data_IF_390905025621
#
_entry.id   IF_390905025621
#
_cell.length_a   1.000
_cell.length_b   1.000
_cell.length_c   1.000
_cell.angle_alpha   90.00
_cell.angle_beta   90.00
_cell.angle_gamma   90.00
#
_symmetry.space_group_name_H-M   'P 1'
#
loop_
_entity.id
_entity.type
_entity.pdbx_description
1 polymer ?
#
# COMPACT_ATOMS: atom_id res chain seq x y z
N UNK A 1 -16.45 -43.68 9.75
CA UNK A 1 -17.60 -42.26 10.45
C UNK A 1 -16.49 -40.81 10.19
N UNK A 2 -15.58 -40.91 10.72
CA UNK A 2 -14.82 -39.45 10.80
C UNK A 2 -14.15 -39.06 9.37
N UNK A 3 -13.60 -39.89 8.30
CA UNK A 3 -13.31 -39.74 6.88
C UNK A 3 -14.49 -39.29 5.99
N UNK A 4 -15.47 -39.82 6.14
CA UNK A 4 -16.71 -39.40 5.59
C UNK A 4 -16.79 -37.88 6.21
N UNK A 5 -16.88 -37.49 7.20
CA UNK A 5 -16.84 -36.47 7.71
C UNK A 5 -15.87 -35.60 7.43
N UNK A 6 -15.15 -35.61 7.23
CA UNK A 6 -13.70 -34.75 6.75
C UNK A 6 -13.88 -34.25 5.04
N UNK A 7 -14.33 -35.84 4.69
CA UNK A 7 -14.42 -35.50 3.26
C UNK A 7 -15.78 -34.40 2.85
N UNK A 8 -16.66 -34.94 3.64
CA UNK A 8 -17.96 -33.95 3.75
C UNK A 8 -17.80 -32.43 4.21
N UNK A 9 -16.44 -32.21 4.93
CA UNK A 9 -16.44 -30.74 5.46
C UNK A 9 -15.86 -30.41 4.37
N UNK A 10 -14.48 -30.81 3.48
CA UNK A 10 -13.56 -30.35 2.77
C UNK A 10 -14.47 -30.14 0.58
N UNK A 11 -15.95 -30.83 0.84
CA UNK A 11 -16.81 -30.63 -0.12
C UNK A 11 -18.02 -29.17 0.28
N UNK A 12 -18.06 -29.50 1.36
CA UNK A 12 -18.76 -28.07 1.72
C UNK A 12 -17.74 -26.86 1.48
N UNK A 13 -16.68 -26.90 2.38
CA UNK A 13 -16.03 -25.73 2.27
C UNK A 13 -15.68 -25.29 0.58
N UNK A 14 -15.20 -26.32 0.07
CA UNK A 14 -15.51 -25.86 -1.70
C UNK A 14 -16.88 -25.34 -2.57
N UNK A 15 -17.78 -25.87 -2.02
CA UNK A 15 -19.12 -25.74 -2.41
C UNK A 15 -19.61 -24.35 -2.06
N UNK A 16 -19.10 -23.81 -0.67
CA UNK A 16 -19.34 -22.59 -0.03
C UNK A 16 -18.37 -21.56 -1.10
N UNK A 17 -17.53 -22.21 -1.34
CA UNK A 17 -16.42 -20.93 -1.98
C UNK A 17 -16.89 -20.61 -3.74
N UNK A 18 -16.75 -21.66 -4.00
CA UNK A 18 -17.91 -22.07 -5.26
C UNK A 18 -18.84 -21.30 -5.41
N UNK A 19 -20.02 -20.93 -4.82
CA UNK A 19 -21.17 -20.43 -4.67
C UNK A 19 -20.68 -19.03 -4.35
N UNK A 20 -19.95 -18.48 -3.13
CA UNK A 20 -19.29 -17.25 -3.33
C UNK A 20 -18.66 -16.56 -4.53
N UNK A 21 -17.63 -17.45 -5.20
CA UNK A 21 -17.13 -16.67 -6.67
C UNK A 21 -18.29 -16.33 -7.32
N UNK A 22 -19.34 -17.55 -7.78
CA UNK A 22 -20.43 -17.56 -8.75
C UNK A 22 -21.23 -16.14 -8.74
N UNK A 23 -21.68 -16.29 -7.25
CA UNK A 23 -22.65 -15.09 -6.75
C UNK A 23 -22.05 -13.97 -6.44
N UNK A 24 -20.52 -13.56 -6.50
CA UNK A 24 -20.10 -12.31 -6.60
C UNK A 24 -20.12 -11.63 -7.84
N UNK A 25 -21.26 -10.39 -7.29
CA UNK A 25 -21.12 -9.66 -8.60
C UNK A 25 -20.17 -8.08 -8.01
N UNK A 26 -19.37 -7.57 -9.20
CA UNK A 26 -18.93 -6.40 -9.16
C UNK A 26 -19.45 -5.27 -8.12
N UNK A 27 -18.51 -4.63 -7.14
CA UNK A 27 -18.42 -3.80 -6.48
C UNK A 27 -18.14 -2.51 -7.41
N UNK A 28 -19.00 -1.38 -7.79
CA UNK A 28 -18.88 -0.64 -8.59
C UNK A 28 -17.55 0.31 -7.34
N UNK A 29 -16.54 1.12 -8.35
CA UNK A 29 -15.99 2.54 -7.37
C UNK A 29 -16.73 3.33 -6.67
N UNK A 30 -16.02 3.07 -5.62
CA UNK A 30 -16.94 4.39 -5.47
C UNK A 30 -16.37 5.91 -6.27
N UNK A 31 -17.22 6.35 -6.08
CA UNK A 31 -17.30 7.87 -7.28
C UNK A 31 -17.94 9.10 -6.37
N UNK A 32 -17.33 10.41 -6.82
CA UNK A 32 -18.31 11.47 -6.24
C UNK A 32 -17.75 12.32 -7.44
N UNK A 33 -18.63 13.49 -7.95
CA UNK A 33 -18.30 14.59 -8.14
C UNK A 33 -17.40 15.38 -7.92
N UNK A 34 -16.54 15.78 -9.01
CA UNK A 34 -15.40 16.93 -7.89
C UNK A 34 -16.39 18.08 -7.10
N UNK A 35 -15.73 17.86 -6.01
CA UNK A 35 -16.20 19.50 -5.42
C UNK A 35 -16.27 20.85 -5.58
N UNK A 36 -17.00 21.51 -5.10
CA UNK A 36 -16.81 23.04 -5.55
C UNK A 36 -16.22 23.33 -4.02
N UNK A 37 -15.16 24.15 -4.29
CA UNK A 37 -14.41 24.46 -3.29
C UNK A 37 -14.63 26.11 -3.15
N UNK A 38 -14.35 26.66 -1.89
CA UNK A 38 -14.57 27.98 -1.43
C UNK A 38 -13.52 28.94 -2.31
N UNK A 39 -14.17 29.93 -2.42
CA UNK A 39 -13.38 30.72 -3.27
C UNK A 39 -12.04 31.16 -3.01
N UNK A 40 -11.95 31.48 -1.71
CA UNK A 40 -10.34 31.25 -1.38
C UNK A 40 -9.77 29.84 -1.13
N UNK A 41 -8.98 29.63 -2.31
CA UNK A 41 -7.82 28.38 -1.71
C UNK A 41 -7.03 28.63 -1.27
N UNK A 42 -6.62 27.50 -0.45
CA UNK A 42 -5.41 27.19 0.83
C UNK A 42 -3.85 27.15 -1.21
N UNK A 43 -2.99 27.32 -0.59
CA UNK A 43 -2.09 26.70 -1.42
C UNK A 43 -1.52 25.75 -0.37
N UNK A 44 -1.12 24.74 -1.75
CA UNK A 44 -0.78 23.41 -1.65
C UNK A 44 0.29 22.90 -2.21
N UNK A 45 1.43 22.66 -1.17
CA UNK A 45 2.72 22.14 -1.40
C UNK A 45 2.73 20.97 -1.36
N UNK A 46 3.22 20.28 -2.71
CA UNK A 46 3.52 18.81 -2.87
C UNK A 46 5.15 18.56 -2.69
N UNK A 47 5.45 17.74 -1.86
CA UNK A 47 6.48 17.14 -1.42
C UNK A 47 6.77 15.32 -2.14
N UNK A 48 7.78 15.53 -2.82
CA UNK A 48 7.91 14.49 -3.57
C UNK A 48 9.73 13.91 -3.36
N UNK A 49 9.94 13.13 -2.85
CA UNK A 49 10.87 12.42 -2.38
C UNK A 49 11.23 11.35 -3.89
N UNK A 50 12.16 11.05 -4.54
CA UNK A 50 12.66 10.33 -6.15
C UNK A 50 14.20 9.80 -5.75
N UNK A 51 14.26 8.65 -6.10
CA UNK A 51 15.68 8.00 -5.84
C UNK A 51 15.96 7.39 -6.91
N UNK A 52 16.55 7.29 -8.27
CA UNK A 52 16.90 6.39 -9.36
C UNK A 52 15.26 5.80 -9.93
N UNK A 53 14.62 7.11 -10.36
CA UNK A 53 13.49 7.08 -10.70
C UNK A 53 13.35 7.91 -11.88
N UNK A 54 14.27 8.23 -12.85
CA UNK A 54 14.25 9.17 -13.97
C UNK A 54 13.26 9.26 -14.49
N UNK A 55 12.70 7.85 -15.07
CA UNK A 55 11.55 7.28 -15.96
C UNK A 55 10.53 7.91 -15.45
N UNK A 56 9.89 7.91 -14.48
CA UNK A 56 8.82 8.80 -13.67
C UNK A 56 8.92 10.54 -13.31
N UNK A 57 9.90 10.93 -13.58
CA UNK A 57 10.20 12.67 -13.71
C UNK A 57 9.49 13.28 -14.15
N UNK A 58 9.63 13.02 -16.03
CA UNK A 58 8.79 14.02 -16.73
C UNK A 58 7.25 13.42 -16.44
N UNK A 59 6.46 12.37 -16.26
CA UNK A 59 5.31 11.89 -16.30
C UNK A 59 4.72 12.65 -15.12
N UNK A 60 5.53 12.81 -14.05
CA UNK A 60 5.01 13.17 -13.06
C UNK A 60 4.56 15.07 -12.66
N UNK A 61 5.74 15.18 -13.55
CA UNK A 61 5.71 17.10 -13.93
C UNK A 61 4.84 16.89 -14.92
N UNK A 62 4.30 16.66 -15.73
CA UNK A 62 3.16 16.98 -16.56
C UNK A 62 1.92 16.61 -15.87
N UNK A 63 1.62 15.67 -14.97
CA UNK A 63 0.61 15.68 -14.25
C UNK A 63 0.41 16.19 -12.97
N UNK A 64 1.20 16.83 -12.97
CA UNK A 64 1.13 18.31 -11.90
C UNK A 64 1.11 19.41 -12.60
N UNK A 65 1.58 20.05 -13.77
CA UNK A 65 1.53 20.98 -14.71
C UNK A 65 0.25 21.27 -15.03
N UNK A 66 -0.48 19.91 -15.63
CA UNK A 66 -1.91 19.93 -15.96
C UNK A 66 -3.14 20.00 -14.71
N UNK A 67 -2.82 19.91 -13.32
CA UNK A 67 -3.51 20.30 -12.60
C UNK A 67 -4.22 21.38 -12.43
N UNK A 68 -5.38 21.94 -12.65
CA UNK A 68 -6.04 23.45 -12.98
C UNK A 68 -6.15 24.21 -11.25
N UNK A 69 -5.40 23.22 -10.29
CA UNK A 69 -5.51 24.10 -8.65
C UNK A 69 -4.63 25.17 -8.82
N UNK A 70 -5.28 26.56 -8.62
CA UNK A 70 -4.18 27.34 -8.64
C UNK A 70 -3.01 27.98 -8.18
N UNK A 71 -3.40 27.47 -6.57
CA UNK A 71 -2.71 27.84 -5.76
C UNK A 71 -1.06 26.40 -5.26
N UNK A 72 -0.71 26.28 -5.95
CA UNK A 72 0.31 25.02 -5.72
C UNK A 72 1.89 25.21 -6.35
N UNK A 73 2.85 24.45 -5.35
CA UNK A 73 3.56 24.24 -5.47
C UNK A 73 4.55 22.90 -5.81
N UNK A 74 5.71 22.92 -6.01
CA UNK A 74 5.98 20.89 -6.13
C UNK A 74 7.64 21.43 -5.94
N UNK A 75 7.95 20.17 -4.55
CA UNK A 75 9.02 20.59 -4.29
C UNK A 75 9.98 18.91 -4.41
N UNK A 76 10.75 18.64 -5.32
CA UNK A 76 11.11 17.36 -5.74
C UNK A 76 12.67 17.14 -5.26
N UNK A 77 12.21 16.36 -4.19
CA UNK A 77 13.89 15.90 -3.67
C UNK A 77 14.80 14.89 -4.03
N UNK A 78 15.36 14.80 -5.23
CA UNK A 78 15.82 14.18 -6.11
C UNK A 78 17.06 13.40 -5.90
N UNK A 79 17.45 12.12 -6.42
CA UNK A 79 18.72 11.40 -6.87
C UNK A 79 18.79 10.15 -6.76
N UNK A 80 19.64 9.74 -6.80
CA UNK A 80 20.50 8.11 -7.36
C UNK A 80 21.35 8.30 -8.37
N UNK A 81 21.73 7.28 -9.19
CA UNK A 81 23.12 6.77 -9.49
C UNK A 81 22.85 6.68 -11.25
N UNK A 82 20.90 7.04 -11.62
CA UNK A 82 20.76 7.42 -13.08
C UNK A 82 20.39 8.63 -13.68
N UNK A 83 21.34 9.40 -13.35
CA UNK A 83 20.92 10.88 -14.03
C UNK A 83 19.59 11.70 -13.55
N UNK A 84 19.04 10.74 -12.27
CA UNK A 84 17.74 11.51 -12.01
C UNK A 84 17.66 12.97 -11.75
N UNK A 85 18.44 12.95 -10.65
CA UNK A 85 18.56 14.53 -10.53
C UNK A 85 19.46 15.71 -11.48
N UNK A 86 20.62 15.18 -12.07
CA UNK A 86 20.37 16.63 -13.24
C UNK A 86 19.24 16.43 -14.46
N UNK A 87 18.26 15.61 -14.33
CA UNK A 87 17.06 15.64 -15.59
C UNK A 87 16.52 16.53 -14.72
N UNK A 88 15.76 16.10 -13.28
CA UNK A 88 15.36 16.76 -12.68
C UNK A 88 15.18 18.35 -12.69
N UNK A 89 16.39 18.79 -12.77
CA UNK A 89 17.03 20.23 -12.60
C UNK A 89 16.65 21.17 -14.06
N UNK A 90 16.56 20.44 -14.94
CA UNK A 90 15.85 20.99 -16.14
C UNK A 90 14.23 21.35 -15.64
N UNK A 91 13.60 20.98 -14.67
CA UNK A 91 12.13 21.01 -14.52
C UNK A 91 12.09 22.48 -13.87
N UNK A 92 13.01 22.71 -12.95
CA UNK A 92 13.14 24.05 -12.51
C UNK A 92 12.52 25.14 -12.71
N UNK A 93 11.59 25.67 -12.02
CA UNK A 93 10.80 27.07 -12.39
C UNK A 93 10.25 27.54 -10.90
N UNK A 94 9.57 28.81 -10.83
CA UNK A 94 8.86 29.48 -9.59
C UNK A 94 7.85 28.44 -8.99
N UNK A 95 7.29 27.51 -9.54
CA UNK A 95 6.40 26.70 -8.65
C UNK A 95 6.76 25.33 -8.57
N UNK A 96 8.32 24.77 -9.20
CA UNK A 96 8.96 23.70 -8.90
C UNK A 96 10.35 23.67 -8.53
N UNK A 97 10.56 23.14 -7.36
CA UNK A 97 11.80 23.37 -6.62
C UNK A 97 12.45 22.26 -6.57
N UNK A 98 13.47 22.10 -7.18
CA UNK A 98 14.62 20.63 -7.00
C UNK A 98 15.69 20.74 -5.68
N UNK A 99 15.48 19.32 -4.98
CA UNK A 99 16.76 19.67 -4.35
C UNK A 99 17.43 18.35 -4.59
N UNK A 100 18.66 17.87 -4.27
CA UNK A 100 19.48 17.13 -4.26
C UNK A 100 19.41 16.21 -3.09
N UNK A 101 19.05 14.75 -3.36
CA UNK A 101 18.94 13.78 -2.44
C UNK A 101 20.15 13.63 -2.42
N UNK A 102 20.92 12.97 -0.94
CA UNK A 102 22.21 12.44 -1.13
C UNK A 102 21.82 10.96 -0.68
N UNK A 103 22.75 10.08 -1.02
CA UNK A 103 23.19 8.55 -0.74
C UNK A 103 22.75 8.23 0.23
N UNK A 104 21.74 7.22 1.21
CA UNK A 104 21.31 6.39 2.35
C UNK A 104 20.49 8.11 2.91
N UNK A 105 20.14 8.73 2.39
CA UNK A 105 19.12 10.01 3.29
C UNK A 105 17.52 9.08 3.14
N UNK A 106 17.11 8.32 2.12
CA UNK A 106 15.85 7.88 2.24
C UNK A 106 14.87 8.55 2.18
N UNK A 107 13.77 8.31 2.04
CA UNK A 107 12.18 8.95 2.44
C UNK A 107 12.37 10.24 3.36
N UNK A 108 12.64 9.65 4.11
CA UNK A 108 12.10 10.38 5.59
C UNK A 108 12.83 11.78 5.44
N UNK A 109 14.49 11.60 5.57
CA UNK A 109 15.32 13.16 5.22
C UNK A 109 15.24 13.48 4.25
N UNK A 110 14.98 13.19 3.16
CA UNK A 110 14.71 13.86 2.05
C UNK A 110 13.00 14.81 2.06
N UNK A 111 12.18 14.04 2.62
CA UNK A 111 10.92 15.01 3.13
C UNK A 111 11.12 15.95 4.10
N UNK A 112 12.17 15.60 5.28
CA UNK A 112 12.57 16.70 6.03
C UNK A 112 13.54 18.12 5.25
N UNK A 113 14.35 17.86 4.62
CA UNK A 113 14.87 19.03 3.46
C UNK A 113 13.47 19.61 2.44
N UNK A 114 12.93 18.91 1.98
CA UNK A 114 11.50 19.60 1.20
C UNK A 114 11.15 20.36 2.12
N UNK A 115 10.25 19.94 3.71
CA UNK A 115 9.57 20.55 4.37
C UNK A 115 9.70 22.02 4.80
N UNK A 116 10.72 22.76 5.18
CA UNK A 116 11.28 24.20 5.36
C UNK A 116 10.94 24.43 4.41
N UNK A 117 11.13 24.33 3.07
CA UNK A 117 10.77 24.90 2.17
C UNK A 117 9.54 25.43 1.36
N UNK A 118 8.46 24.61 2.11
CA UNK A 118 6.97 24.84 1.65
C UNK A 118 6.70 25.60 2.37
N UNK A 119 5.91 26.85 1.51
CA UNK A 119 5.14 27.71 1.66
C UNK A 119 3.32 27.42 2.30
N UNK A 120 2.88 26.38 1.28
CA UNK A 120 1.63 25.59 1.56
C UNK A 120 1.04 25.31 2.87
N UNK A 121 -0.21 25.90 2.69
CA UNK A 121 -0.91 25.13 4.31
C UNK A 121 -1.04 24.23 4.12
N UNK A 122 -1.57 23.64 3.36
CA UNK A 122 -1.44 22.09 3.04
C UNK A 122 -0.57 21.12 2.30
N UNK A 123 0.22 20.45 3.10
CA UNK A 123 1.11 19.32 2.48
C UNK A 123 0.80 18.34 1.88
N UNK A 124 0.95 17.81 0.89
CA UNK A 124 0.25 16.65 0.15
C UNK A 124 1.62 15.70 -0.48
N UNK A 125 1.48 14.68 0.34
CA UNK A 125 2.62 14.00 0.43
C UNK A 125 2.29 13.02 -0.79
N UNK A 126 2.94 12.65 -1.67
CA UNK A 126 3.12 11.85 -2.88
C UNK A 126 4.19 11.30 -3.38
N UNK A 127 4.35 9.86 -4.34
CA UNK A 127 5.84 9.29 -4.96
C UNK A 127 5.81 10.23 -6.39
N UNK A 128 7.04 9.53 -6.99
CA UNK A 128 7.16 10.31 -7.91
C UNK A 128 6.27 9.17 -9.46
N UNK A 129 6.23 8.43 -9.01
CA UNK A 129 6.00 7.15 -9.33
C UNK A 129 4.17 7.36 -9.63
N UNK A 130 3.72 7.95 -9.08
CA UNK A 130 2.53 8.52 -9.29
C UNK A 130 1.78 9.45 -10.46
N UNK A 131 0.13 9.69 -10.79
CA UNK A 131 -0.30 10.76 -11.71
C UNK A 131 -1.02 11.07 -10.51
N UNK A 132 -1.09 13.08 -11.04
CA UNK A 132 -1.90 13.63 -10.12
C UNK A 132 -3.09 13.65 -11.08
N UNK A 133 -4.51 14.46 -10.78
CA UNK A 133 -5.44 14.46 -11.29
C UNK A 133 -6.40 15.45 -10.79
N UNK A 134 -6.70 16.48 -10.78
CA UNK A 134 -7.83 17.30 -10.03
C UNK A 134 -8.55 16.37 -9.53
N UNK A 135 -9.26 15.51 -9.96
CA UNK A 135 -10.33 14.81 -9.04
C UNK A 135 -9.81 14.47 -7.92
N UNK A 136 -8.49 13.70 -8.12
CA UNK A 136 -8.02 13.33 -6.71
C UNK A 136 -7.40 14.89 -5.87
N UNK A 137 -6.43 16.06 -6.36
CA UNK A 137 -6.45 16.63 -5.72
C UNK A 137 -7.71 17.80 -5.01
N UNK A 138 -8.91 18.03 -5.79
CA UNK A 138 -9.80 18.42 -5.30
C UNK A 138 -10.28 17.73 -3.94
N UNK A 139 -10.67 16.81 -3.96
CA UNK A 139 -11.32 15.61 -2.90
C UNK A 139 -10.54 15.27 -1.81
N UNK A 140 -9.01 15.34 -1.91
CA UNK A 140 -8.19 15.34 -0.95
C UNK A 140 -8.13 16.62 -0.16
N UNK A 141 -8.29 17.91 -0.76
CA UNK A 141 -8.10 19.38 -0.28
C UNK A 141 -9.50 19.34 0.08
N UNK A 142 -10.96 19.16 -0.51
CA UNK A 142 -12.25 19.64 0.46
C UNK A 142 -11.69 18.91 1.22
N UNK A 143 -11.53 17.53 1.74
CA UNK A 143 -12.01 16.51 2.43
C UNK A 143 -10.98 16.89 3.97
N UNK A 144 -9.69 17.93 3.73
CA UNK A 144 -9.45 18.34 4.77
C UNK A 144 -9.32 19.34 5.23
N UNK A 145 -10.50 20.56 4.38
CA UNK A 145 -11.04 21.90 4.59
C UNK A 145 -12.29 21.51 5.43
N UNK A 146 -13.10 20.69 4.96
CA UNK A 146 -14.02 20.28 5.68
C UNK A 146 -14.01 19.46 7.19
N UNK A 147 -12.85 18.98 7.36
CA UNK A 147 -12.40 18.27 8.49
C UNK A 147 -11.58 18.34 9.55
N UNK A 148 -10.81 19.25 9.49
CA UNK A 148 -9.12 20.06 9.55
C UNK A 148 -8.25 18.38 10.18
N UNK A 149 -8.17 17.49 9.35
CA UNK A 149 -7.61 16.27 9.54
C UNK A 149 -6.67 15.99 8.41
N UNK A 150 -5.86 14.97 8.90
CA UNK A 150 -5.11 14.08 8.08
C UNK A 150 -5.83 13.42 7.39
N UNK A 151 -5.52 13.50 5.59
CA UNK A 151 -6.20 12.87 4.64
C UNK A 151 -5.46 11.52 3.96
N UNK A 152 -5.92 10.37 3.50
CA UNK A 152 -5.30 9.78 2.39
C UNK A 152 -6.29 9.22 1.80
N UNK A 153 -5.75 8.12 0.39
CA UNK A 153 -6.96 8.29 -0.70
C UNK A 153 -6.03 7.04 -0.86
N UNK A 154 -6.69 6.23 -1.82
CA UNK A 154 -6.29 4.80 -2.58
C UNK A 154 -5.52 5.48 -3.81
N UNK A 155 -5.01 3.70 -4.00
CA UNK A 155 -4.26 3.83 -5.54
C UNK A 155 -4.86 3.09 -6.48
N UNK A 156 -4.66 3.14 -7.50
CA UNK A 156 -5.03 2.50 -8.72
C UNK A 156 -3.39 2.00 -9.57
N UNK A 157 -3.38 1.10 -10.30
CA UNK A 157 -1.89 0.97 -11.04
C UNK A 157 -2.02 1.58 -12.58
N UNK A 158 -0.94 2.04 -12.83
CA UNK A 158 -0.74 3.01 -14.02
C UNK A 158 -1.91 1.84 -15.01
N UNK A 159 -1.81 2.74 -15.79
CA UNK A 159 -2.74 2.02 -17.26
C UNK A 159 -2.46 0.88 -17.81
N UNK A 160 -1.35 1.84 -18.80
CA UNK A 160 -0.57 -0.10 -18.74
C UNK A 160 0.15 -0.94 -18.38
N UNK A 161 -0.27 -1.03 -17.22
CA UNK A 161 0.21 -2.14 -15.99
C UNK A 161 -1.41 -2.70 -15.84
N UNK A 162 -2.31 -2.52 -16.00
CA UNK A 162 -3.39 -3.34 -15.39
C UNK A 162 -3.96 -4.46 -16.29
N UNK A 163 -3.01 -4.76 -17.48
CA UNK A 163 -2.84 -6.27 -18.09
C UNK A 163 -2.24 -7.06 -17.02
N UNK A 164 -0.89 -6.64 -16.45
CA UNK A 164 -0.23 -7.56 -15.64
C UNK A 164 -0.86 -8.90 -14.84
N UNK A 165 -0.87 -9.89 -14.70
CA UNK A 165 -1.90 -10.99 -13.60
C UNK A 165 -1.72 -10.77 -12.61
N UNK A 166 -0.22 -10.56 -12.45
CA UNK A 166 0.22 -10.20 -10.88
C UNK A 166 -0.35 -8.62 -9.89
N UNK A 167 -0.41 -8.12 -11.00
CA UNK A 167 -1.03 -6.51 -10.53
C UNK A 167 -2.55 -6.74 -10.22
N UNK A 168 -3.21 -7.20 -11.58
CA UNK A 168 -3.96 -7.78 -11.49
C UNK A 168 -5.14 -8.34 -10.12
N UNK A 169 -4.48 -9.49 -9.54
CA UNK A 169 -4.80 -9.67 -8.14
C UNK A 169 -4.33 -8.67 -7.11
N UNK A 170 -3.36 -8.31 -7.11
CA UNK A 170 -3.03 -7.15 -6.32
C UNK A 170 -3.90 -5.77 -5.85
N UNK A 171 -4.33 -5.53 -6.98
CA UNK A 171 -4.90 -4.73 -7.43
C UNK A 171 -6.53 -4.83 -6.74
N UNK A 172 -7.25 -5.81 -6.93
CA UNK A 172 -8.32 -6.46 -6.65
C UNK A 172 -8.20 -6.63 -4.97
N UNK A 173 -6.91 -6.88 -4.26
CA UNK A 173 -6.75 -7.08 -2.79
C UNK A 173 -7.02 -5.54 -2.23
N UNK A 174 -5.84 -5.16 -3.23
CA UNK A 174 -6.69 -3.27 -2.32
C UNK A 174 -7.70 -2.74 -2.45
N UNK A 175 -8.25 -2.80 -3.33
CA UNK A 175 -10.21 -2.43 -3.94
C UNK A 175 -10.90 -3.17 -2.72
N UNK A 176 -10.50 -4.70 -2.39
CA UNK A 176 -11.61 -5.36 -1.52
C UNK A 176 -11.72 -5.51 -0.34
N UNK A 177 -9.93 -4.48 0.00
CA UNK A 177 -9.73 -4.32 1.84
C UNK A 177 -9.49 -3.01 1.77
N UNK A 178 -9.97 -2.06 1.05
CA UNK A 178 -10.20 -0.48 1.37
C UNK A 178 -11.65 -0.63 2.11
N UNK A 179 -11.57 0.60 2.72
CA UNK A 179 -12.91 0.96 3.11
C UNK A 179 -14.00 1.58 1.67
N UNK A 180 -14.81 1.38 1.66
CA UNK A 180 -15.68 2.20 0.56
C UNK A 180 -16.55 3.39 0.80
N UNK A 181 -16.38 3.80 1.69
CA UNK A 181 -16.70 4.99 2.22
C UNK A 181 -16.15 5.59 3.17
N UNK A 182 -15.81 7.33 3.08
CA UNK A 182 -15.34 7.98 3.97
C UNK A 182 -15.27 7.70 5.28
N UNK A 183 -13.89 7.16 6.15
CA UNK A 183 -14.17 6.63 7.09
C UNK A 183 -12.63 7.00 8.16
N UNK A 184 -12.70 6.90 9.31
CA UNK A 184 -11.34 7.07 10.05
C UNK A 184 -10.54 5.49 9.56
N UNK A 185 -8.81 6.05 9.35
CA UNK A 185 -8.39 5.03 9.13
C UNK A 185 -7.13 5.01 10.30
N UNK A 186 -6.42 3.71 10.39
CA UNK A 186 -4.90 3.42 11.40
C UNK A 186 -3.49 4.23 11.03
N UNK A 187 -3.87 4.43 9.74
CA UNK A 187 -2.66 4.32 8.24
C UNK A 187 -2.82 5.83 7.62
N UNK A 188 -1.72 6.11 7.03
CA UNK A 188 -1.58 6.83 5.90
C UNK A 188 -1.24 6.14 4.60
N UNK A 189 -1.22 6.09 3.24
CA UNK A 189 -0.92 5.98 2.24
C UNK A 189 -0.17 7.04 1.94
N UNK A 190 1.26 6.36 1.81
CA UNK A 190 1.94 7.55 1.73
C UNK A 190 2.39 8.46 0.45
N UNK A 191 1.37 7.42 -0.51
CA UNK A 191 1.66 7.74 -2.21
C UNK A 191 0.77 9.07 -2.45
N UNK A 192 -0.45 9.10 -1.89
CA UNK A 192 -1.82 10.00 -1.59
C UNK A 192 -2.18 10.23 -0.51
N UNK A 193 -1.67 11.12 0.19
CA UNK A 193 -2.07 11.98 1.86
C UNK A 193 -1.35 13.30 1.51
N UNK A 194 -2.62 13.76 2.58
CA UNK A 194 -2.57 15.34 2.64
C UNK A 194 -2.93 15.98 3.95
N UNK A 195 -2.08 16.70 4.46
CA UNK A 195 -2.02 17.00 6.06
C UNK A 195 -1.99 18.47 5.95
N UNK A 196 -2.76 19.01 7.01
CA UNK A 196 -2.71 20.09 7.26
C UNK A 196 -1.25 20.69 7.85
N UNK A 197 -0.77 21.60 7.73
CA UNK A 197 0.84 21.98 7.63
C UNK A 197 0.79 22.76 9.50
N UNK A 198 0.25 22.63 9.79
CA UNK A 198 -0.15 23.30 11.31
C UNK A 198 -0.40 21.91 12.08
N UNK A 199 -0.97 20.31 11.81
CA UNK A 199 -0.80 19.25 12.53
C UNK A 199 0.59 18.64 12.13
N UNK A 200 1.48 18.72 10.73
CA UNK A 200 2.89 18.47 10.83
C UNK A 200 3.58 18.95 11.40
N UNK A 201 3.55 20.54 11.75
CA UNK A 201 4.14 21.13 12.90
C UNK A 201 4.25 20.51 13.97
N UNK A 202 2.47 20.55 14.96
CA UNK A 202 2.29 19.87 16.25
C UNK A 202 3.28 18.51 16.68
N UNK A 203 2.94 17.88 15.55
CA UNK A 203 3.51 16.78 15.37
C UNK A 203 5.54 16.47 14.80
N UNK A 204 6.06 17.51 15.19
CA UNK A 204 7.11 17.55 14.55
C UNK A 204 7.72 17.36 13.30
N UNK A 205 6.76 16.94 12.67
CA UNK A 205 6.99 16.69 10.91
C UNK A 205 7.80 15.75 10.78
N UNK A 206 9.06 15.57 10.07
CA UNK A 206 9.92 14.48 9.18
C UNK A 206 11.20 14.66 10.22
N UNK A 207 10.99 15.45 11.78
CA UNK A 207 12.80 15.65 12.42
C UNK A 207 13.16 14.18 13.16
N UNK A 208 12.42 13.25 13.45
CA UNK A 208 13.00 11.90 13.31
C UNK A 208 13.25 11.56 12.90
N UNK A 209 14.73 10.52 12.75
CA UNK A 209 15.35 9.09 11.72
C UNK A 209 14.52 8.42 12.02
N UNK A 210 13.86 7.66 10.26
CA UNK A 210 12.74 7.02 10.57
C UNK A 210 13.43 5.65 9.55
N UNK A 211 14.73 4.85 9.56
CA UNK A 211 14.97 4.22 8.29
C UNK A 211 14.14 3.32 7.19
N UNK A 212 13.04 3.42 7.70
CA UNK A 212 11.69 2.70 6.75
C UNK A 212 10.14 3.19 7.50
N UNK A 213 8.96 2.73 6.46
CA UNK A 213 7.84 3.10 6.83
C UNK A 213 7.52 4.65 7.23
N UNK A 214 8.24 5.67 6.60
CA UNK A 214 7.49 6.95 6.99
C UNK A 214 6.54 7.36 7.25
N UNK A 215 5.29 6.87 6.01
CA UNK A 215 4.26 7.09 6.25
C UNK A 215 3.35 6.35 7.33
N UNK A 216 3.47 4.81 7.87
CA UNK A 216 3.15 4.46 8.60
C UNK A 216 3.46 5.26 9.89
N UNK A 217 4.71 5.87 10.67
CA UNK A 217 5.28 6.52 11.48
C UNK A 217 4.56 7.77 11.50
N UNK A 218 4.63 8.59 10.71
CA UNK A 218 3.86 9.66 10.55
C UNK A 218 1.77 9.24 10.76
N UNK A 219 1.58 8.52 10.41
CA UNK A 219 0.16 8.25 11.12
C UNK A 219 0.36 8.07 12.48
N UNK A 220 1.19 7.11 12.93
CA UNK A 220 0.95 6.82 14.56
C UNK A 220 1.35 7.90 15.22
N UNK A 221 2.18 9.22 14.64
CA UNK A 221 2.34 10.06 15.24
C UNK A 221 1.00 11.30 15.53
N UNK A 222 0.44 11.40 14.44
CA UNK A 222 -0.64 12.10 14.47
C UNK A 222 -1.85 11.49 15.57
N UNK A 223 -2.06 10.13 15.08
CA UNK A 223 -3.01 8.97 15.91
C UNK A 223 -2.40 9.21 17.25
N UNK A 224 -1.38 9.20 18.01
CA UNK A 224 -0.84 9.77 19.57
C UNK A 224 -1.58 11.38 19.75
N UNK A 225 -1.17 12.13 18.67
CA UNK A 225 -1.51 13.48 19.19
C UNK A 225 -3.13 13.34 19.41
N UNK A 226 -4.04 12.40 19.31
CA UNK A 226 -5.48 12.62 19.22
C UNK A 226 -6.01 13.23 17.88
N UNK A 227 -5.25 13.26 16.47
CA UNK A 227 -5.54 13.94 14.94
C UNK A 227 -6.01 12.91 14.38
N UNK A 228 -7.11 12.52 14.10
CA UNK A 228 -7.62 11.83 13.23
C UNK A 228 -7.02 11.59 11.95
N UNK A 229 -7.14 10.75 11.30
CA UNK A 229 -7.06 10.51 9.64
C UNK A 229 -7.87 9.72 8.65
N UNK A 230 -8.42 10.60 7.69
CA UNK A 230 -9.81 10.33 7.35
C UNK A 230 -9.26 9.65 5.59
N UNK A 231 -9.92 8.43 5.46
CA UNK A 231 -9.66 7.53 4.44
C UNK A 231 -11.16 7.96 3.29
N UNK A 232 -10.35 8.53 1.99
CA UNK A 232 -11.50 8.69 1.11
C UNK A 232 -11.33 8.32 0.27
N UNK A 233 -12.13 7.08 -0.33
CA UNK A 233 -12.00 5.93 -1.27
C UNK A 233 -12.41 6.32 -2.63
N UNK A 234 -12.77 7.61 -2.98
CA UNK A 234 -13.20 7.74 -4.37
C UNK A 234 -11.77 9.15 -5.01
N UNK A 235 -11.11 9.48 -4.51
CA UNK A 235 -9.63 10.39 -4.12
C UNK A 235 -8.77 9.19 -4.74
N UNK A 236 -8.92 8.88 -5.98
CA UNK A 236 -8.19 7.35 -6.12
C UNK A 236 -6.47 7.63 -7.16
N UNK A 237 -5.65 8.15 -6.57
CA UNK A 237 -4.43 7.88 -7.45
C UNK A 237 -3.86 6.96 -8.06
N UNK A 238 -3.34 7.37 -9.24
CA UNK A 238 -2.74 6.32 -10.19
C UNK A 238 -1.11 6.16 -10.09
N UNK A 239 -0.97 4.92 -9.51
CA UNK A 239 1.10 4.76 -9.31
C UNK A 239 1.39 3.22 -9.76
N UNK A 240 2.47 3.37 -9.64
CA UNK A 240 3.49 1.74 -10.52
C UNK A 240 2.98 0.82 -9.25
N UNK A 241 2.41 -0.09 -9.80
CA UNK A 241 2.71 -1.26 -9.21
C UNK A 241 4.05 -2.17 -9.43
N UNK A 242 4.53 -3.40 -8.92
CA UNK A 242 5.45 -4.13 -8.97
C UNK A 242 5.08 -5.07 -10.04
N UNK A 243 5.67 -5.24 -11.01
CA UNK A 243 4.81 -5.92 -12.03
C UNK A 243 5.91 -6.92 -12.50
N UNK A 244 6.61 -7.36 -11.14
CA UNK A 244 7.75 -8.81 -10.84
C UNK A 244 7.70 -8.98 -10.08
N UNK A 245 7.33 -10.82 -9.86
CA UNK A 245 7.48 -11.24 -8.57
C UNK A 245 8.47 -10.91 -7.69
N UNK A 246 9.26 -10.57 -8.00
CA UNK A 246 10.59 -10.24 -7.62
C UNK A 246 10.38 -8.81 -6.87
N UNK A 247 10.18 -7.86 -8.02
CA UNK A 247 9.57 -6.22 -6.98
C UNK A 247 8.89 -6.28 -6.05
N UNK A 248 7.44 -7.65 -6.37
CA UNK A 248 6.63 -7.85 -5.21
C UNK A 248 7.18 -7.82 -4.02
N UNK A 249 7.58 -9.34 -3.97
CA UNK A 249 8.51 -9.88 -2.92
C UNK A 249 9.15 -8.77 -1.95
N UNK A 250 9.87 -7.91 -2.46
CA UNK A 250 11.15 -6.63 -1.72
C UNK A 250 10.00 -5.79 -1.38
N UNK A 251 9.18 -5.13 -2.08
CA UNK A 251 7.81 -4.32 -1.76
C UNK A 251 7.46 -4.72 -0.22
N UNK A 252 6.47 -5.81 -0.61
CA UNK A 252 5.80 -6.63 0.34
C UNK A 252 6.67 -7.20 1.64
N UNK A 253 7.30 -7.74 1.61
CA UNK A 253 8.79 -8.08 3.02
C UNK A 253 8.76 -6.62 3.06
N UNK A 254 8.89 -5.66 3.03
CA UNK A 254 9.40 -4.47 3.88
C UNK A 254 8.23 -3.69 4.45
N UNK A 255 7.21 -3.84 4.33
CA UNK A 255 5.85 -3.53 4.70
C UNK A 255 5.34 -4.12 5.98
N UNK A 256 5.66 -6.20 5.75
CA UNK A 256 5.59 -6.54 6.53
C UNK A 256 6.30 -6.28 7.77
N UNK A 257 7.23 -6.30 7.71
CA UNK A 257 8.88 -5.52 8.53
C UNK A 257 8.05 -4.66 9.21
N UNK A 258 8.35 -3.45 8.13
CA UNK A 258 7.78 -2.28 8.79
C UNK A 258 6.63 -2.06 9.63
N UNK A 259 5.48 -2.57 9.49
CA UNK A 259 4.07 -2.66 10.04
C UNK A 259 4.66 -3.67 11.57
N UNK A 260 5.55 -4.55 11.29
CA UNK A 260 5.98 -5.23 12.90
C UNK A 260 6.93 -4.39 13.74
N UNK A 261 7.87 -3.85 13.36
CA UNK A 261 8.69 -3.14 14.11
C UNK A 261 8.08 -1.29 14.56
N UNK A 262 7.79 -1.33 13.87
CA UNK A 262 7.07 0.34 14.04
C UNK A 262 5.55 0.04 14.88
N UNK A 263 4.93 -0.94 14.92
CA UNK A 263 3.40 -1.63 15.25
C UNK A 263 4.19 -1.78 17.14
N UNK A 264 5.24 -2.58 17.16
CA UNK A 264 6.43 -2.69 18.06
C UNK A 264 6.29 -1.33 19.07
N UNK A 265 7.02 -0.55 18.50
CA UNK A 265 7.45 0.81 18.65
C UNK A 265 6.14 1.49 18.99
N UNK A 266 5.49 1.43 18.79
CA UNK A 266 4.00 2.29 19.01
C UNK A 266 2.65 1.40 19.97
N UNK A 267 3.39 0.31 20.16
CA UNK A 267 2.72 -0.52 21.14
C UNK A 267 1.05 -1.18 20.83
N UNK A 268 1.08 -1.36 19.16
CA UNK A 268 0.24 -1.60 18.26
C UNK A 268 -0.07 -3.15 18.08
N UNK A 269 -0.74 -3.33 19.31
CA UNK A 269 -0.82 -4.80 19.43
C UNK A 269 -1.59 -5.87 18.32
N UNK A 270 -2.89 -5.57 17.80
CA UNK A 270 -3.51 -5.69 16.86
C UNK A 270 -2.57 -5.78 15.26
N UNK A 271 -1.71 -4.71 15.01
CA UNK A 271 -1.36 -4.82 13.77
C UNK A 271 0.15 -5.56 13.99
N UNK A 272 0.47 -5.52 15.09
CA UNK A 272 1.62 -6.34 15.37
C UNK A 272 1.13 -7.88 15.54
N UNK A 273 0.20 -8.66 15.90
CA UNK A 273 -0.25 -9.76 15.83
C UNK A 273 -0.72 -10.06 14.52
N UNK A 274 -1.10 -9.34 13.72
CA UNK A 274 -1.30 -9.43 12.05
C UNK A 274 -0.27 -9.82 11.19
N UNK A 275 0.90 -8.73 11.71
CA UNK A 275 2.17 -9.40 10.78
C UNK A 275 3.21 -10.47 11.38
N UNK A 276 2.34 -11.00 12.42
CA UNK A 276 3.16 -12.21 12.93
C UNK A 276 2.68 -13.47 12.39
N UNK A 277 0.93 -13.25 12.12
CA UNK A 277 0.16 -14.07 12.05
C UNK A 277 0.80 -14.19 10.47
N UNK A 278 0.94 -13.28 9.51
CA UNK A 278 1.19 -13.17 8.09
C UNK A 278 2.78 -13.99 8.01
N UNK A 279 3.50 -13.82 9.11
CA UNK A 279 4.66 -14.48 8.48
C UNK A 279 4.45 -15.95 9.26
N UNK A 280 3.97 -15.77 9.97
CA UNK A 280 3.46 -17.79 10.49
C UNK A 280 2.94 -18.55 9.71
N UNK A 281 1.96 -17.84 8.69
CA UNK A 281 1.01 -18.92 7.82
C UNK A 281 2.30 -19.62 6.77
N UNK A 282 2.90 -19.30 6.01
CA UNK A 282 3.91 -19.73 5.60
C UNK A 282 4.38 -20.86 5.77
N UNK A 283 5.22 -20.83 7.04
CA UNK A 283 5.72 -21.83 8.36
C UNK A 283 4.97 -22.73 8.50
N UNK A 284 4.20 -22.50 8.58
CA UNK A 284 2.60 -23.51 9.52
C UNK A 284 2.07 -23.79 8.44
N UNK A 285 2.41 -23.52 6.45
CA UNK A 285 1.75 -24.28 5.69
C UNK A 285 2.67 -25.21 5.17
N UNK A 286 4.13 -24.92 5.40
CA UNK A 286 4.82 -26.00 5.17
C UNK A 286 5.32 -27.17 5.87
N UNK A 287 5.02 -26.85 6.76
CA UNK A 287 5.36 -27.33 8.41
C UNK A 287 4.14 -28.63 7.79
N UNK A 288 2.66 -28.56 8.13
CA UNK A 288 1.67 -28.93 7.81
C UNK A 288 1.91 -29.83 6.44
N UNK A 289 2.43 -29.19 5.48
CA UNK A 289 2.45 -30.15 4.17
C UNK A 289 4.02 -31.06 4.46
N UNK A 290 4.70 -31.01 5.08
CA UNK A 290 5.28 -32.18 5.54
C UNK A 290 5.02 -33.42 6.30
N UNK A 291 4.03 -32.65 8.03
CA UNK A 291 3.40 -33.49 8.14
C UNK A 291 2.35 -34.69 7.70
N UNK A 292 1.59 -33.72 6.85
CA UNK A 292 0.64 -34.58 5.78
C UNK A 292 1.94 -35.95 4.91
N UNK A 293 2.51 -35.25 4.36
CA UNK A 293 3.24 -36.57 3.93
C UNK A 293 3.54 -37.97 5.09
N UNK A 294 4.23 -37.37 6.16
CA UNK A 294 4.74 -38.18 6.92
C UNK A 294 3.16 -39.37 7.21
N UNK A 295 2.24 -38.20 7.74
CA UNK A 295 1.01 -39.30 8.01
C UNK A 295 0.45 -40.05 7.28
N UNK A 296 0.66 -39.54 5.75
CA UNK A 296 0.13 -40.74 4.75
C UNK A 296 1.46 -41.85 4.55
N UNK A 297 2.61 -41.49 4.75
CA UNK A 297 3.79 -42.42 4.25
C UNK A 297 3.59 -43.71 5.21
N UNK A 298 3.09 -43.18 6.84
CA UNK A 298 3.07 -44.50 7.75
C UNK A 298 1.48 -44.36 7.96
N UNK A 299 0.56 -44.39 6.86
CA UNK A 299 -0.55 -45.00 7.00
C UNK A 299 -1.27 -44.62 8.26
N UNK A 300 -1.09 -43.27 8.75
CA UNK A 300 -1.84 -42.80 10.25
C UNK A 300 -3.15 -42.36 10.26
N UNK A 301 -4.01 -42.68 10.82
CA UNK A 301 -5.21 -42.65 10.94
C UNK A 301 -5.87 -40.85 10.89
N UNK A 302 -4.62 -40.25 11.55
CA UNK A 302 -4.56 -38.76 11.57
C UNK A 302 -4.54 -37.94 9.93
N UNK A 303 -3.97 -39.18 9.14
CA UNK A 303 -3.47 -38.36 7.23
C UNK A 303 -4.42 -37.74 6.73
N UNK A 304 -5.81 -37.98 7.07
CA UNK A 304 -6.47 -37.44 6.67
C UNK A 304 -7.15 -35.72 6.83
N UNK A 305 -7.21 -35.75 8.63
CA UNK A 305 -7.15 -34.45 9.05
C UNK A 305 -5.93 -33.15 8.90
N UNK A 306 -4.60 -33.94 8.34
CA UNK A 306 -3.59 -32.66 8.33
C UNK A 306 -3.94 -32.79 6.79
N UNK A 307 -3.95 -33.34 6.12
CA UNK A 307 -4.13 -32.80 4.30
C UNK A 307 -5.50 -32.24 4.79
N UNK A 308 -6.55 -31.60 4.83
CA UNK A 308 -7.75 -31.34 5.39
C UNK A 308 -6.74 -29.72 5.76
N UNK A 309 -6.36 -30.20 6.79
CA UNK A 309 -5.61 -28.69 7.25
C UNK A 309 -5.12 -28.29 6.43
N UNK A 310 -4.11 -28.77 5.21
CA UNK A 310 -3.31 -28.22 4.34
C UNK A 310 -3.87 -27.62 3.28
N UNK A 311 -4.91 -28.39 2.49
CA UNK A 311 -6.17 -27.94 1.91
C UNK A 311 -6.54 -26.92 2.23
N UNK A 312 -7.29 -26.61 3.57
CA UNK A 312 -7.48 -25.26 4.18
C UNK A 312 -6.68 -24.12 3.88
N UNK A 313 -5.50 -24.69 4.28
CA UNK A 313 -4.37 -23.48 4.54
C UNK A 313 -3.79 -23.32 3.14
N UNK A 314 -4.06 -23.48 1.96
CA UNK A 314 -3.57 -23.25 0.96
C UNK A 314 -4.84 -22.54 -0.12
N UNK A 315 -5.84 -23.47 0.19
CA UNK A 315 -7.03 -23.09 -0.88
C UNK A 315 -7.93 -22.27 -0.49
N UNK A 316 -8.10 -22.06 0.70
CA UNK A 316 -8.64 -20.61 1.13
C UNK A 316 -8.26 -19.25 0.65
N UNK A 317 -6.96 -19.09 1.15
CA UNK A 317 -6.52 -17.58 0.26
C UNK A 317 -6.24 -17.50 -1.43
N UNK A 318 -5.97 -18.72 -1.35
CA UNK A 318 -6.85 -18.83 -3.81
C UNK A 318 -8.01 -18.40 -4.02
N UNK A 319 -8.72 -19.24 -3.42
CA UNK A 319 -10.23 -19.05 -3.53
C UNK A 319 -10.24 -17.32 -3.12
N UNK A 320 -9.99 -16.97 -2.08
CA UNK A 320 -10.13 -15.72 -1.96
C UNK A 320 -9.97 -14.46 -3.12
N UNK A 321 -9.00 -14.87 -3.18
CA UNK A 321 -7.94 -14.17 -4.53
C UNK A 321 -9.35 -14.27 -5.36
N UNK A 322 -9.61 -15.22 -6.07
CA UNK A 322 -10.61 -15.51 -7.32
C UNK A 322 -11.62 -14.51 -7.14
N UNK A 323 -12.39 -14.93 -5.59
CA UNK A 323 -13.14 -14.14 -5.36
C UNK A 323 -13.19 -12.49 -5.41
N UNK A 324 -12.05 -12.06 -4.92
CA UNK A 324 -11.49 -10.35 -5.09
C UNK A 324 -11.61 -9.78 -6.61
N UNK A 325 -11.07 -10.61 -7.23
CA UNK A 325 -10.95 -10.57 -8.63
C UNK A 325 -12.53 -10.50 -9.25
N UNK A 326 -13.76 -11.26 -9.12
CA UNK A 326 -14.83 -10.89 -9.64
C UNK A 326 -15.69 -9.67 -8.78
N UNK A 327 -15.44 -9.58 -7.48
CA UNK A 327 -15.89 -8.40 -7.14
C UNK A 327 -15.17 -6.88 -7.35
N UNK A 328 -14.26 -7.19 -7.98
CA UNK A 328 -13.57 -5.94 -8.42
C UNK A 328 -13.78 -5.22 -9.80
N UNK A 329 -13.91 -6.32 -10.43
CA UNK A 329 -14.92 -6.69 -11.90
C UNK A 329 -13.49 -6.59 -12.76
N UNK A 330 -12.39 -7.46 -11.93
CA UNK A 330 -11.28 -7.24 -13.00
C UNK A 330 -10.94 -8.89 -13.70
N UNK A 331 -10.59 -8.99 -14.23
CA UNK A 331 -10.61 -10.44 -15.12
C UNK A 331 -9.76 -11.70 -14.14
N UNK A 332 -9.96 -12.59 -13.98
CA UNK A 332 -9.69 -13.65 -13.56
C UNK A 332 -8.58 -14.15 -14.17
N UNK A 333 -7.59 -14.28 -13.62
CA UNK A 333 -6.14 -14.94 -13.77
C UNK A 333 -6.05 -15.87 -12.97
N UNK A 334 -5.19 -17.16 -13.24
CA UNK A 334 -5.29 -18.16 -12.50
C UNK A 334 -3.66 -17.59 -12.38
N UNK A 335 -2.87 -17.75 -13.04
CA UNK A 335 -1.72 -17.27 -13.26
C UNK A 335 -0.93 -16.60 -12.14
N UNK A 336 -1.66 -15.16 -12.15
CA UNK A 336 -1.77 -14.41 -11.08
C UNK A 336 -2.09 -14.52 -9.95
N UNK A 337 -3.19 -15.24 -9.45
CA UNK A 337 -3.78 -15.87 -8.30
C UNK A 337 -2.44 -16.89 -7.75
N UNK A 338 -1.95 -17.60 -8.37
CA UNK A 338 -0.70 -18.56 -8.11
C UNK A 338 0.42 -17.21 -7.74
N UNK A 339 0.95 -16.86 -8.82
CA UNK A 339 2.10 -15.70 -8.50
C UNK A 339 2.02 -14.82 -7.37
N UNK A 340 0.77 -13.99 -7.37
CA UNK A 340 0.38 -13.65 -6.30
C UNK A 340 0.20 -14.04 -4.62
N UNK A 341 0.22 -15.67 -4.57
CA UNK A 341 0.06 -16.06 -3.26
C UNK A 341 1.50 -16.95 -3.12
N UNK A 342 2.65 -17.02 -3.97
CA UNK A 342 3.86 -17.58 -3.80
C UNK A 342 4.22 -16.01 -3.35
N UNK A 343 3.92 -15.06 -4.13
CA UNK A 343 4.78 -13.97 -4.10
C UNK A 343 4.52 -13.39 -2.29
N UNK A 344 3.19 -13.68 -1.83
CA UNK A 344 2.90 -12.90 -0.50
C UNK A 344 4.01 -14.46 0.30
N UNK A 345 3.94 -15.21 0.31
CA UNK A 345 4.33 -16.59 1.19
C UNK A 345 6.23 -16.31 0.96
N UNK A 346 6.30 -15.66 -0.02
CA UNK A 346 7.75 -15.78 0.12
C UNK A 346 8.26 -14.06 0.36
N UNK A 347 7.32 -13.27 0.52
CA UNK A 347 7.60 -12.03 0.85
C UNK A 347 7.29 -11.91 2.72
N UNK A 348 6.77 -13.14 3.19
CA UNK A 348 6.74 -12.81 4.60
C UNK A 348 8.06 -13.78 4.97
N UNK A 349 8.56 -15.15 4.43
CA UNK A 349 9.83 -15.21 4.62
C UNK A 349 10.85 -14.47 4.93
N UNK A 350 11.17 -13.89 3.74
CA UNK A 350 11.91 -12.61 3.10
C UNK A 350 12.01 -11.71 4.77
N UNK A 351 10.58 -11.51 5.07
CA UNK A 351 10.44 -10.33 5.67
C UNK A 351 10.98 -11.14 7.57
N UNK A 352 10.82 -12.26 7.90
CA UNK A 352 10.95 -13.10 8.99
C UNK A 352 12.75 -12.95 8.69
N UNK A 353 13.48 -13.29 7.33
CA UNK A 353 14.91 -13.53 7.82
C UNK A 353 15.59 -11.71 7.99
N UNK A 354 14.57 -10.96 7.75
CA UNK A 354 15.34 -9.39 7.60
C UNK A 354 15.14 -9.23 8.74
N UNK A 355 14.25 -9.61 9.92
CA UNK A 355 13.88 -9.05 11.03
C UNK A 355 15.10 -10.24 11.84
N UNK A 356 15.46 -11.32 12.10
CA UNK A 356 16.27 -12.41 12.46
C UNK A 356 17.54 -11.49 12.07
N UNK A 357 17.81 -11.42 10.78
CA UNK A 357 19.49 -10.81 10.77
C UNK A 357 19.70 -9.04 11.23
N UNK A 358 18.32 -8.71 11.90
CA UNK A 358 18.63 -6.88 12.34
C UNK A 358 19.09 -6.45 11.01
N UNK A 359 18.57 -6.90 9.27
CA UNK A 359 18.94 -5.94 8.25
C UNK A 359 18.22 -5.13 8.01
N UNK A 360 18.24 -3.25 8.46
CA UNK A 360 17.29 -2.36 8.48
C UNK A 360 17.93 -1.70 7.46
N UNK A 361 18.65 -2.31 6.46
CA UNK A 361 19.17 -1.54 5.47
C UNK A 361 17.99 -1.61 3.90
N UNK A 362 18.23 -0.63 2.89
CA UNK A 362 17.34 -0.55 2.09
C UNK A 362 17.98 -0.73 0.91
#
# INVERSE_FOLDING_TARGET
MKDILLVALMAIFLLYHFYRIITAKACPLPYQDIPDLPESLPTVSFLVPSWNDKRHLEPFILSFNALSYPHKELILCVGGCDGSFEYAQQFSSPAITVLKQELGEGKQRALRKSYPLSHGEIIYLTDIDCRLTDNVVYHMVNAVLNNDCAVTGPSDPLHNQRRNPLIQVQWAVDRMTEPSKCTTTGGILGRNAVVPKTLLDAVGAFDQDVPSGTDYFLAKKLLGHNDPILFVPYARITSEYPETLGLYIRKQSRWIRNVLVLGMKFHEKQEVSSSLMTMAIPVVTVLSMIAASITIVVNSHWSLAVTFVVFVLILHPVLARLRYLCLAGIPVTITGVGLHFLGTSMASLRATEQIMRKSWVW
#
